data_IF_848768433178
#
_entry.id   IF_848768433178
#
_cell.length_a   1.000
_cell.length_b   1.000
_cell.length_c   1.000
_cell.angle_alpha   90.00
_cell.angle_beta   90.00
_cell.angle_gamma   90.00
#
_symmetry.space_group_name_H-M   'P 1'
#
loop_
_entity.id
_entity.type
_entity.pdbx_description
1 polymer ?
#
# COMPACT_ATOMS: atom_id res chain seq x y z
N UNK A 1 -3.21 12.04 11.23
CA UNK A 1 -4.30 11.17 10.63
C UNK A 1 -4.41 11.82 8.74
N UNK A 2 -3.86 10.84 7.95
CA UNK A 2 -4.26 11.13 6.72
C UNK A 2 -5.84 10.46 6.52
N UNK A 3 -7.27 11.25 5.86
CA UNK A 3 -8.42 10.59 5.38
C UNK A 3 -8.34 10.42 4.29
N UNK A 4 -7.72 8.82 4.05
CA UNK A 4 -8.31 8.56 2.30
C UNK A 4 -9.69 8.24 2.19
N UNK A 5 -9.99 8.95 0.84
CA UNK A 5 -10.96 8.51 0.03
C UNK A 5 -11.43 6.87 0.43
N UNK A 6 -10.63 6.23 0.10
CA UNK A 6 -10.64 4.97 0.17
C UNK A 6 -10.64 4.45 1.86
N UNK A 7 -10.78 4.15 2.65
CA UNK A 7 -10.46 3.69 4.32
C UNK A 7 -10.54 2.32 4.72
N UNK A 8 -9.14 1.70 4.94
CA UNK A 8 -9.33 0.36 5.73
C UNK A 8 -10.49 0.27 6.91
N UNK A 9 -10.28 0.95 7.78
CA UNK A 9 -10.91 0.87 8.99
C UNK A 9 -12.75 1.24 8.49
N UNK A 10 -12.49 2.09 7.57
CA UNK A 10 -13.72 2.49 7.02
C UNK A 10 -14.62 0.88 6.33
N UNK A 11 -13.65 0.25 5.44
CA UNK A 11 -14.11 -0.85 4.86
C UNK A 11 -14.51 -2.06 5.66
N UNK A 12 -13.64 -2.62 6.66
CA UNK A 12 -14.08 -3.31 7.70
C UNK A 12 -15.03 -3.33 8.31
N UNK A 13 -15.80 -1.85 8.67
CA UNK A 13 -16.79 -2.27 9.03
C UNK A 13 -18.48 -2.79 8.51
N UNK A 14 -18.02 -3.27 7.38
CA UNK A 14 -19.11 -3.65 6.39
C UNK A 14 -18.16 -4.83 5.50
N UNK A 15 -18.34 -6.29 6.41
CA UNK A 15 -17.86 -7.22 6.02
C UNK A 15 -18.24 -7.57 4.40
N UNK A 16 -19.81 -7.80 4.04
CA UNK A 16 -20.24 -7.75 2.81
C UNK A 16 -19.25 -6.72 1.55
N UNK A 17 -19.30 -5.13 2.31
CA UNK A 17 -18.20 -3.95 1.10
C UNK A 17 -17.58 -4.34 1.15
N UNK A 18 -16.81 -4.82 2.05
CA UNK A 18 -15.44 -5.37 2.23
C UNK A 18 -14.75 -6.75 0.85
N UNK A 19 -15.90 -7.67 1.27
CA UNK A 19 -15.51 -8.47 0.03
C UNK A 19 -16.28 -8.07 -1.15
N UNK A 20 -16.75 -7.77 -1.32
CA UNK A 20 -16.75 -7.07 -2.58
C UNK A 20 -15.85 -6.04 -3.35
N UNK A 21 -15.35 -5.31 -2.31
CA UNK A 21 -13.73 -4.63 -2.92
C UNK A 21 -12.72 -4.91 -3.11
N UNK A 22 -12.60 -6.08 -2.21
CA UNK A 22 -11.15 -7.24 -2.11
C UNK A 22 -11.25 -8.24 -2.95
N UNK A 23 -12.17 -8.71 -2.86
CA UNK A 23 -12.78 -10.35 -3.26
C UNK A 23 -12.86 -11.76 -2.45
N UNK A 24 -12.02 -10.97 -0.70
CA UNK A 24 -12.16 -11.87 0.16
C UNK A 24 -12.63 -11.32 1.16
N UNK A 25 -12.97 -12.13 2.28
CA UNK A 25 -13.52 -12.11 3.21
C UNK A 25 -12.54 -10.90 4.24
N UNK A 26 -13.02 -10.43 5.25
CA UNK A 26 -12.27 -9.90 6.43
C UNK A 26 -11.40 -11.46 6.86
N UNK A 27 -11.88 -12.29 7.66
CA UNK A 27 -11.30 -13.40 7.96
C UNK A 27 -9.79 -13.64 7.10
N UNK A 28 -10.29 -14.10 5.75
CA UNK A 28 -9.27 -14.45 5.03
C UNK A 28 -8.32 -13.24 4.74
N UNK A 29 -8.51 -11.93 4.95
CA UNK A 29 -7.84 -10.83 5.01
C UNK A 29 -6.60 -10.68 6.04
N UNK A 30 -7.49 -11.02 7.59
CA UNK A 30 -6.87 -11.01 8.96
C UNK A 30 -5.37 -12.58 8.61
N UNK A 31 -5.93 -13.10 8.06
CA UNK A 31 -5.36 -14.58 7.80
C UNK A 31 -3.82 -14.45 6.93
N UNK A 32 -4.01 -13.39 5.69
CA UNK A 32 -3.19 -13.08 4.68
C UNK A 32 -2.00 -12.17 5.40
N UNK A 33 -2.66 -10.85 6.21
CA UNK A 33 -1.73 -10.40 7.34
C UNK A 33 -0.89 -11.26 7.89
N UNK A 34 -1.74 -11.93 8.99
CA UNK A 34 -0.76 -12.55 9.60
C UNK A 34 -0.05 -13.43 9.09
N UNK A 35 0.13 -14.13 8.16
CA UNK A 35 1.21 -14.26 7.11
C UNK A 35 2.18 -13.44 6.84
N UNK A 36 1.73 -12.17 6.16
CA UNK A 36 2.26 -11.74 5.60
C UNK A 36 3.61 -10.62 6.91
N UNK A 37 2.75 -10.32 7.99
CA UNK A 37 3.52 -9.98 8.89
C UNK A 37 4.95 -10.56 9.47
N UNK A 38 4.63 -12.04 9.52
CA UNK A 38 5.88 -12.86 10.03
C UNK A 38 6.76 -12.79 8.59
N UNK A 39 6.28 -12.60 7.81
CA UNK A 39 7.35 -13.13 6.19
C UNK A 39 8.27 -11.13 5.98
N UNK A 40 7.55 -10.65 6.24
CA UNK A 40 7.43 -8.76 5.82
C UNK A 40 8.92 -8.38 6.58
N UNK A 41 9.62 -8.33 7.82
CA UNK A 41 10.83 -8.68 8.03
C UNK A 41 11.54 -8.67 7.22
N UNK A 42 11.87 -10.03 7.04
CA UNK A 42 13.15 -10.53 6.50
C UNK A 42 12.92 -9.96 5.15
N UNK A 43 12.06 -10.04 4.35
CA UNK A 43 11.89 -9.72 2.89
C UNK A 43 12.18 -8.36 2.54
N UNK A 44 11.61 -7.46 3.79
CA UNK A 44 12.18 -5.45 3.81
C UNK A 44 13.60 -5.87 4.12
N UNK A 45 14.14 -6.98 5.04
CA UNK A 45 15.76 -7.00 5.53
C UNK A 45 16.49 -7.14 3.58
N UNK A 46 16.51 -8.12 3.36
CA UNK A 46 16.61 -8.60 2.01
C UNK A 46 16.64 -7.30 0.73
N UNK A 47 15.87 -6.42 0.85
CA UNK A 47 15.21 -5.66 -0.13
C UNK A 47 15.90 -4.47 0.23
N UNK A 48 16.25 -3.91 1.36
CA UNK A 48 16.94 -2.84 1.72
C UNK A 48 18.66 -3.14 1.85
N UNK A 49 19.27 -4.62 1.38
CA UNK A 49 20.59 -4.97 1.78
C UNK A 49 20.28 -5.32 -0.19
N UNK A 50 20.04 -5.31 -0.76
CA UNK A 50 20.37 -5.62 -2.76
C UNK A 50 20.61 -4.38 -3.17
N UNK A 51 21.28 -3.31 -2.79
CA UNK A 51 21.61 -2.11 -3.51
C UNK A 51 22.95 -2.11 -3.08
N UNK A 52 23.74 -1.52 -4.04
CA UNK A 52 24.79 -0.79 -3.96
C UNK A 52 24.13 0.95 -3.33
N UNK A 53 24.00 1.30 -2.14
CA UNK A 53 23.26 2.24 -2.04
C UNK A 53 24.43 3.52 -1.43
N UNK A 54 24.57 4.55 -1.90
CA UNK A 54 25.01 6.15 -1.34
C UNK A 54 24.30 6.31 0.18
N UNK A 55 22.87 5.74 0.38
CA UNK A 55 22.15 6.07 1.85
C UNK A 55 22.36 4.70 2.66
N UNK A 56 22.02 5.01 3.94
CA UNK A 56 22.07 4.17 4.96
C UNK A 56 20.40 3.42 4.86
N UNK A 57 20.37 2.32 5.35
CA UNK A 57 19.36 1.57 5.49
C UNK A 57 18.21 2.19 6.37
N UNK A 58 17.27 2.91 5.85
CA UNK A 58 16.43 3.72 6.91
C UNK A 58 16.32 5.69 6.43
N UNK A 59 17.20 5.68 5.47
CA UNK A 59 17.09 7.19 4.86
C UNK A 59 16.31 7.29 3.86
N UNK A 60 15.42 6.40 3.55
CA UNK A 60 14.45 6.66 2.13
C UNK A 60 12.98 6.72 2.96
N UNK A 61 11.85 7.85 2.22
CA UNK A 61 11.13 7.96 2.92
C UNK A 61 9.93 7.18 3.16
N UNK A 62 9.41 7.15 4.58
CA UNK A 62 8.76 6.10 5.42
C UNK A 62 7.23 6.31 4.29
N UNK A 63 7.19 5.32 3.98
CA UNK A 63 5.97 4.55 3.37
C UNK A 63 4.44 5.52 3.96
N UNK A 64 3.74 6.34 2.93
CA UNK A 64 2.52 6.95 3.61
C UNK A 64 1.15 5.48 3.95
N UNK A 65 1.43 4.67 3.33
CA UNK A 65 0.42 3.49 3.85
C UNK A 65 1.22 2.52 4.48
N UNK A 66 0.65 2.21 5.75
CA UNK A 66 1.00 0.77 6.15
C UNK A 66 1.46 -0.37 5.67
N UNK A 67 1.91 -1.39 5.95
CA UNK A 67 1.37 -2.56 5.79
C UNK A 67 0.19 -2.90 5.15
N UNK A 68 -0.66 -3.08 5.93
CA UNK A 68 -1.66 -3.50 5.63
C UNK A 68 -2.69 -2.61 4.23
N UNK A 69 -2.59 -1.93 4.65
CA UNK A 69 -3.31 -0.50 3.96
C UNK A 69 -2.40 -0.87 2.09
N UNK A 70 -1.63 -0.73 1.95
CA UNK A 70 -0.68 -1.53 0.56
C UNK A 70 -1.24 -2.97 0.54
N UNK A 71 -1.60 -3.91 0.91
CA UNK A 71 -2.24 -5.27 1.22
C UNK A 71 -3.58 -4.99 0.14
N UNK A 72 -3.86 -4.18 1.19
CA UNK A 72 -5.71 -3.80 0.98
C UNK A 72 -5.74 -2.89 -0.67
N UNK A 73 -5.15 -1.72 -0.73
CA UNK A 73 -4.78 -1.15 -2.41
C UNK A 73 -3.90 -2.59 -3.23
N UNK A 74 -3.28 -3.25 -3.08
CA UNK A 74 -3.48 -4.32 -3.94
C UNK A 74 -4.50 -5.29 -4.40
N UNK A 75 -4.65 -5.88 -3.30
CA UNK A 75 -6.12 -6.37 -3.92
C UNK A 75 -7.35 -5.79 -4.37
N UNK A 76 -7.23 -4.42 -3.86
CA UNK A 76 -8.87 -3.84 -4.77
C UNK A 76 -8.01 -3.45 -6.27
N UNK A 77 -6.94 -3.19 -6.52
CA UNK A 77 -6.23 -3.39 -7.78
C UNK A 77 -6.55 -4.62 -8.48
N UNK A 78 -5.61 -5.75 -7.81
CA UNK A 78 -6.38 -6.91 -8.34
C UNK A 78 -7.85 -7.67 -9.07
N UNK A 79 -8.71 -7.01 -8.23
CA UNK A 79 -10.34 -6.73 -8.33
C UNK A 79 -10.70 -6.24 -9.60
N UNK A 80 -10.32 -5.24 -9.30
CA UNK A 80 -10.84 -3.61 -10.31
C UNK A 80 -9.95 -3.86 -11.61
N UNK A 81 -8.57 -4.03 -11.68
CA UNK A 81 -8.12 -3.22 -12.68
C UNK A 81 -7.28 -2.27 -13.00
N UNK A 82 -7.73 -1.38 -12.24
CA UNK A 82 -7.36 0.28 -12.31
C UNK A 82 -6.24 0.59 -12.46
N UNK A 83 -6.61 1.73 -13.21
CA UNK A 83 -5.07 2.68 -13.43
C UNK A 83 -4.83 2.73 -12.07
N UNK A 84 -3.24 3.21 -12.24
CA UNK A 84 -2.26 3.63 -11.17
C UNK A 84 -2.44 5.17 -10.92
N UNK A 85 -3.23 6.15 -11.77
CA UNK A 85 -3.64 7.21 -11.37
C UNK A 85 -4.79 7.46 -10.75
N UNK A 86 -5.83 6.60 -10.79
CA UNK A 86 -6.61 6.52 -10.19
C UNK A 86 -6.88 5.65 -8.54
N UNK A 87 -5.81 4.93 -8.89
CA UNK A 87 -5.50 4.35 -7.37
C UNK A 87 -4.62 5.14 -6.58
N UNK A 88 -3.61 5.85 -7.13
CA UNK A 88 -3.63 6.90 -6.71
C UNK A 88 -4.39 8.07 -6.15
N UNK A 89 -4.87 8.40 -6.44
CA UNK A 89 -6.56 9.58 -6.25
C UNK A 89 -7.36 8.77 -5.38
N UNK A 90 -7.07 7.70 -5.09
CA UNK A 90 -8.62 6.86 -4.23
C UNK A 90 -7.98 6.31 -2.75
N UNK A 91 -6.76 6.21 -2.79
CA UNK A 91 -5.47 6.14 -1.64
C UNK A 91 -4.95 7.36 -0.84
N UNK A 92 -5.11 8.61 -1.91
CA UNK A 92 -4.36 9.95 -1.41
C UNK A 92 -2.82 9.64 -1.54
N UNK A 93 -2.51 9.05 -2.57
CA UNK A 93 -1.28 8.62 -3.08
C UNK A 93 -0.77 9.96 -3.77
N UNK A 94 -0.13 11.08 -3.09
CA UNK A 94 -0.42 12.67 -3.52
C UNK A 94 1.07 12.12 -5.21
N UNK A 95 0.87 12.89 -6.10
CA UNK A 95 1.73 12.79 -7.10
C UNK A 95 3.18 13.83 -7.00
N UNK A 96 3.57 13.04 -5.50
CA UNK A 96 4.61 14.50 -5.32
C UNK A 96 5.70 13.39 -5.19
N UNK A 97 5.78 12.32 -5.89
CA UNK A 97 6.93 11.52 -6.22
C UNK A 97 6.97 10.86 -7.83
N UNK A 98 5.85 11.49 -8.45
CA UNK A 98 5.85 10.79 -9.94
C UNK A 98 6.61 11.72 -10.50
N UNK A 99 6.13 13.21 -10.34
CA UNK A 99 7.00 14.47 -10.97
C UNK A 99 7.75 15.70 -10.50
N UNK A 100 9.25 14.81 -10.01
CA UNK A 100 10.49 15.98 -10.15
C UNK A 100 11.09 15.69 -10.98
N UNK A 101 10.55 15.80 -12.72
CA UNK A 101 11.19 16.47 -13.66
C UNK A 101 10.57 17.56 -14.39
N UNK A 102 10.77 19.05 -13.59
CA UNK A 102 11.29 20.32 -14.77
C UNK A 102 11.17 21.53 -13.90
N UNK A 103 11.91 21.39 -12.77
CA UNK A 103 12.48 23.07 -12.77
C UNK A 103 14.00 23.47 -13.26
N UNK A 104 13.62 23.14 -14.84
CA UNK A 104 15.11 24.13 -15.45
C UNK A 104 14.68 24.12 -16.52
N UNK A 105 14.55 25.53 -16.77
CA UNK A 105 14.12 26.19 -17.64
C UNK A 105 13.56 27.85 -17.43
#
# INVERSE_FOLDING_TARGET
MQLTMLNLEKAKKSPNFFRRLTGISLQEFDELMAVLKKAYPDYERRRLSRREREREIGAGGKFKLSLQERVFMTLFFLRHYLTFALLGFLFELHESNAYIWRKVS
#
